data_IF_119220186089
#
_entry.id   IF_119220186089
#
_cell.length_a   1.000
_cell.length_b   1.000
_cell.length_c   1.000
_cell.angle_alpha   90.00
_cell.angle_beta   90.00
_cell.angle_gamma   90.00
#
_symmetry.space_group_name_H-M   'P 1'
#
loop_
_entity.id
_entity.type
_entity.pdbx_description
1 polymer ?
#
# COMPACT_ATOMS: atom_id res chain seq x y z
N UNK A 1 15.64 5.67 -13.94
CA UNK A 1 15.74 6.87 -12.98
C UNK A 1 14.81 6.51 -12.07
N UNK A 2 15.17 6.42 -10.54
CA UNK A 2 14.16 6.70 -9.16
C UNK A 2 13.71 7.89 -9.38
N UNK A 3 12.71 8.15 -9.18
CA UNK A 3 12.22 9.47 -8.86
C UNK A 3 12.57 9.70 -7.52
N UNK A 4 13.01 10.11 -6.81
CA UNK A 4 13.40 10.83 -5.74
C UNK A 4 12.28 10.65 -4.79
N UNK A 5 11.78 10.08 -4.48
CA UNK A 5 10.55 10.54 -3.08
C UNK A 5 11.36 11.34 -2.32
N UNK A 6 10.57 11.95 -2.46
CA UNK A 6 10.84 13.26 -1.04
C UNK A 6 10.82 12.26 0.09
N UNK A 7 12.79 13.07 0.64
CA UNK A 7 12.01 12.53 1.94
C UNK A 7 11.88 12.56 3.20
N UNK A 8 10.71 10.92 3.34
CA UNK A 8 10.12 10.95 4.46
C UNK A 8 10.71 11.56 5.11
N UNK A 9 10.77 12.58 6.11
CA UNK A 9 11.01 12.77 7.41
C UNK A 9 9.80 11.86 8.25
N UNK A 10 10.15 10.27 8.77
CA UNK A 10 9.22 9.65 9.28
C UNK A 10 8.40 10.90 10.35
N UNK A 11 7.02 10.74 10.49
CA UNK A 11 6.60 11.58 10.78
C UNK A 11 7.05 11.77 12.44
N UNK A 12 7.36 13.26 12.66
CA UNK A 12 8.07 13.16 13.74
C UNK A 12 7.08 12.91 14.75
N UNK A 13 6.62 12.30 15.85
CA UNK A 13 5.69 11.54 16.68
C UNK A 13 5.15 12.94 16.69
N UNK A 14 3.56 13.08 15.97
CA UNK A 14 2.69 13.86 16.22
C UNK A 14 2.15 13.89 17.49
N UNK A 15 2.69 15.53 18.07
CA UNK A 15 1.87 15.58 19.71
C UNK A 15 0.79 15.57 19.86
N UNK A 16 0.09 14.78 19.64
CA UNK A 16 -1.40 14.00 19.74
C UNK A 16 -1.16 13.12 20.91
N UNK A 17 -1.85 13.86 22.56
CA UNK A 17 -1.94 13.27 23.91
C UNK A 17 -1.37 12.09 23.83
N UNK A 18 -0.94 12.25 25.41
CA UNK A 18 -0.09 11.53 26.14
C UNK A 18 -0.14 9.58 25.68
N UNK A 19 0.43 9.38 25.10
CA UNK A 19 0.95 7.75 24.60
C UNK A 19 0.54 6.94 26.03
N UNK A 20 -0.53 5.97 26.14
CA UNK A 20 -0.80 5.57 27.69
C UNK A 20 0.53 4.40 27.57
N UNK A 21 1.16 3.56 26.64
CA UNK A 21 2.19 3.23 26.87
C UNK A 21 3.85 3.36 26.16
N UNK A 22 4.54 4.74 26.39
CA UNK A 22 5.18 5.14 25.53
C UNK A 22 6.11 3.97 24.88
N UNK A 23 6.87 3.36 26.05
CA UNK A 23 7.83 1.99 25.89
C UNK A 23 7.19 0.96 24.74
N UNK A 24 5.77 0.54 24.41
CA UNK A 24 5.65 0.05 23.21
C UNK A 24 5.31 0.75 22.13
N UNK A 25 4.67 2.03 21.77
CA UNK A 25 5.39 3.02 20.57
C UNK A 25 6.44 2.73 20.37
N UNK A 26 7.25 3.40 20.90
CA UNK A 26 8.81 3.27 20.60
C UNK A 26 9.76 2.15 19.82
N UNK A 27 8.97 0.83 20.48
CA UNK A 27 8.98 -0.77 20.29
C UNK A 27 8.46 -0.75 18.76
N UNK A 28 7.51 -0.52 18.26
CA UNK A 28 6.53 -0.47 17.45
C UNK A 28 7.10 0.70 16.31
N UNK A 29 7.98 1.63 16.61
CA UNK A 29 8.12 2.53 15.72
C UNK A 29 9.90 1.92 15.27
N UNK A 30 10.50 0.93 16.29
CA UNK A 30 11.45 0.65 16.12
C UNK A 30 11.53 -0.34 14.95
N UNK A 31 10.62 -1.18 15.10
CA UNK A 31 10.40 -2.38 14.10
C UNK A 31 10.44 -2.01 12.93
N UNK A 32 9.63 -0.90 12.41
CA UNK A 32 9.04 -0.09 11.36
C UNK A 32 10.47 0.18 10.94
N UNK A 33 11.05 1.25 11.78
CA UNK A 33 12.67 1.86 11.12
C UNK A 33 13.49 0.87 10.16
N UNK A 34 12.82 -0.66 11.36
CA UNK A 34 14.16 -1.61 10.41
C UNK A 34 13.36 -2.46 9.36
N UNK A 35 12.46 -2.38 9.30
CA UNK A 35 11.44 -2.46 8.25
C UNK A 35 12.12 -2.26 6.84
N UNK A 36 12.33 -1.04 6.48
CA UNK A 36 13.29 -0.02 5.51
C UNK A 36 14.68 -0.52 5.19
N UNK A 37 15.11 -1.73 6.46
CA UNK A 37 16.89 -1.31 6.19
C UNK A 37 16.64 -2.66 6.29
N UNK A 38 17.16 -3.25 5.01
CA UNK A 38 17.62 -4.90 5.12
C UNK A 38 19.07 -5.54 5.84
N UNK A 39 19.77 -4.24 5.63
CA UNK A 39 20.96 -4.44 6.06
C UNK A 39 21.30 -4.19 7.49
N UNK A 40 20.33 -3.98 8.20
CA UNK A 40 20.05 -3.49 9.30
C UNK A 40 20.42 -2.63 10.20
N UNK A 41 20.34 -2.12 11.37
CA UNK A 41 20.90 -0.72 11.93
C UNK A 41 21.36 -0.96 13.35
N UNK A 42 22.99 -0.52 13.94
CA UNK A 42 23.39 -0.75 15.04
C UNK A 42 22.42 0.08 16.47
N UNK A 43 22.73 0.11 17.45
CA UNK A 43 21.81 0.98 18.45
C UNK A 43 22.12 2.15 18.71
N UNK A 44 23.74 2.61 17.96
CA UNK A 44 23.56 4.30 17.59
C UNK A 44 23.08 4.84 16.56
N UNK A 45 22.66 3.96 15.19
CA UNK A 45 21.90 4.49 14.40
C UNK A 45 20.12 4.51 14.52
N UNK A 46 19.73 3.25 15.64
CA UNK A 46 18.52 3.24 15.69
C UNK A 46 18.09 4.48 17.06
N UNK A 47 19.29 4.82 18.06
CA UNK A 47 19.35 5.92 19.01
C UNK A 47 18.93 7.07 18.11
N UNK A 48 20.07 7.42 17.26
CA UNK A 48 19.66 8.75 16.26
C UNK A 48 18.45 8.75 15.30
N UNK A 49 18.06 7.52 15.11
CA UNK A 49 16.60 7.58 13.94
C UNK A 49 15.71 7.80 14.64
N UNK A 50 15.71 7.50 16.24
CA UNK A 50 14.16 7.57 16.38
C UNK A 50 14.20 8.75 17.65
N UNK A 51 15.55 9.20 17.82
CA UNK A 51 16.08 10.26 18.85
C UNK A 51 15.50 9.59 20.33
N UNK A 52 16.06 8.55 20.62
CA UNK A 52 15.98 8.14 21.85
C UNK A 52 17.25 8.28 22.89
N UNK A 53 16.63 8.17 24.20
CA UNK A 53 18.51 8.08 25.20
C UNK A 53 18.92 6.20 24.85
N UNK A 54 20.19 6.26 24.80
CA UNK A 54 20.94 5.05 24.71
C UNK A 54 20.66 3.99 25.19
N UNK A 55 19.97 4.50 26.65
CA UNK A 55 19.27 3.50 27.91
C UNK A 55 17.93 2.61 27.39
N UNK A 56 16.86 3.76 26.34
CA UNK A 56 15.95 2.96 26.52
C UNK A 56 15.97 2.52 24.83
N UNK A 57 17.27 2.77 24.34
CA UNK A 57 16.95 2.01 22.92
C UNK A 57 17.34 0.53 23.56
N UNK A 58 18.26 0.60 24.05
CA UNK A 58 19.07 -0.36 24.67
C UNK A 58 17.80 -1.57 25.57
N UNK A 59 17.06 -0.79 25.93
CA UNK A 59 16.04 -1.83 27.11
C UNK A 59 15.33 -2.66 26.14
N UNK A 60 14.72 -1.83 24.80
CA UNK A 60 13.65 -1.81 24.07
C UNK A 60 14.14 -2.83 22.96
N UNK A 61 15.52 -2.55 22.61
CA UNK A 61 16.01 -3.59 21.97
C UNK A 61 16.39 -5.23 22.20
N UNK A 62 16.64 -5.11 23.71
CA UNK A 62 16.53 -6.55 24.37
C UNK A 62 15.56 -6.96 24.57
N UNK A 63 14.57 -6.58 24.89
CA UNK A 63 13.06 -7.01 24.96
C UNK A 63 12.21 -7.51 23.79
N UNK A 64 12.61 -6.94 22.56
CA UNK A 64 12.28 -7.32 20.86
C UNK A 64 13.20 -8.12 20.83
N UNK A 65 14.24 -8.31 20.98
CA UNK A 65 15.61 -9.59 21.06
C UNK A 65 15.02 -10.76 21.28
N UNK A 66 14.77 -10.71 23.00
CA UNK A 66 14.31 -11.91 23.86
C UNK A 66 12.56 -12.21 23.70
N UNK A 67 12.69 -11.31 23.03
CA UNK A 67 11.28 -11.74 22.12
C UNK A 67 11.17 -12.47 20.96
N UNK A 68 11.97 -12.64 20.47
CA UNK A 68 12.42 -12.94 19.14
C UNK A 68 12.08 -12.10 17.98
N UNK A 69 11.51 -10.70 18.10
CA UNK A 69 11.21 -9.98 17.32
C UNK A 69 12.40 -9.54 16.44
N UNK A 70 13.87 -9.42 16.93
CA UNK A 70 14.61 -8.91 16.38
C UNK A 70 15.91 -10.01 16.79
N UNK A 71 17.16 -9.83 15.71
CA UNK A 71 18.31 -10.62 15.97
C UNK A 71 19.17 -9.50 15.43
N UNK A 72 20.41 -9.45 16.61
CA UNK A 72 21.50 -8.94 16.87
C UNK A 72 22.40 -9.53 16.57
N UNK A 73 23.23 -9.18 15.07
CA UNK A 73 24.62 -9.80 14.41
C UNK A 73 25.47 -9.09 15.63
N UNK A 74 26.46 -10.51 15.83
CA UNK A 74 27.49 -10.32 17.11
C UNK A 74 28.90 -9.94 16.69
N UNK A 75 29.11 -9.96 14.98
CA UNK A 75 30.26 -9.13 14.37
C UNK A 75 29.72 -7.73 14.06
N UNK A 76 28.95 -7.80 13.40
CA UNK A 76 28.20 -6.33 13.08
C UNK A 76 27.72 -5.56 14.09
N UNK A 77 27.48 -5.84 15.27
CA UNK A 77 26.28 -5.78 16.06
C UNK A 77 25.38 -4.54 15.23
N UNK A 78 24.93 -5.04 14.46
CA UNK A 78 23.55 -4.52 13.73
C UNK A 78 22.12 -5.50 14.34
N UNK A 79 20.95 -4.64 14.33
CA UNK A 79 20.01 -5.58 14.77
C UNK A 79 19.00 -5.40 13.39
N UNK A 80 18.29 -6.66 12.58
CA UNK A 80 17.57 -7.07 12.06
C UNK A 80 15.79 -7.65 12.15
N UNK A 81 15.19 -7.56 11.82
CA UNK A 81 14.02 -7.89 11.96
C UNK A 81 14.17 -9.26 11.67
N UNK A 82 13.70 -10.08 12.44
CA UNK A 82 13.36 -11.97 12.42
C UNK A 82 11.94 -12.03 11.72
N UNK A 83 12.73 -13.40 11.11
CA UNK A 83 11.14 -14.29 10.56
C UNK A 83 9.74 -14.31 11.11
N UNK A 84 9.80 -14.13 12.63
CA UNK A 84 8.47 -14.01 13.33
C UNK A 84 7.28 -13.40 12.94
N UNK A 85 8.04 -12.17 12.66
CA UNK A 85 6.73 -11.50 12.03
C UNK A 85 5.83 -11.48 11.35
N UNK A 86 6.77 -12.08 10.11
CA UNK A 86 5.95 -13.16 8.94
C UNK A 86 5.32 -14.14 9.50
N UNK A 87 5.66 -14.91 10.43
CA UNK A 87 4.85 -16.02 11.17
C UNK A 87 3.31 -15.48 11.86
N UNK A 88 3.65 -14.18 12.03
CA UNK A 88 2.48 -13.26 12.70
C UNK A 88 1.58 -12.88 11.87
N UNK A 89 2.01 -12.50 11.18
CA UNK A 89 1.35 -11.86 9.79
C UNK A 89 0.45 -13.01 9.25
N UNK A 90 1.00 -14.35 9.08
CA UNK A 90 0.11 -15.23 8.44
C UNK A 90 -1.25 -15.44 9.11
N UNK A 91 -1.85 -16.15 8.10
CA UNK A 91 -3.64 -16.15 8.27
C UNK A 91 -3.32 -17.33 9.07
N UNK A 92 -3.52 -17.71 10.57
CA UNK A 92 -3.97 -19.05 11.06
C UNK A 92 -5.15 -19.69 11.09
N UNK A 93 -5.15 -20.76 10.51
CA UNK A 93 -6.45 -21.45 9.88
C UNK A 93 -7.03 -21.63 8.42
N UNK A 94 -8.07 -21.29 7.95
CA UNK A 94 -9.05 -21.22 6.35
C UNK A 94 -8.81 -19.54 6.35
N UNK A 95 -7.55 -18.90 6.48
CA UNK A 95 -7.65 -17.29 6.24
C UNK A 95 -6.84 -17.14 5.13
N UNK A 96 -7.33 -17.13 4.31
CA UNK A 96 -7.38 -16.60 2.49
C UNK A 96 -6.03 -15.93 2.29
N UNK A 97 -4.62 -16.06 2.24
CA UNK A 97 -4.17 -15.41 1.35
C UNK A 97 -4.10 -14.33 0.22
N UNK A 98 -4.66 -13.28 0.65
CA UNK A 98 -5.37 -12.40 -1.13
C UNK A 98 -3.85 -11.94 -1.71
N UNK A 99 -2.43 -12.25 -1.81
CA UNK A 99 -1.36 -12.07 -2.22
C UNK A 99 -1.27 -13.48 -3.10
N UNK A 100 -1.10 -14.80 -2.06
CA UNK A 100 -1.39 -16.12 -2.78
C UNK A 100 -2.33 -16.11 -3.96
N UNK A 101 -3.72 -15.46 -3.54
CA UNK A 101 -4.78 -15.80 -4.46
C UNK A 101 -4.67 -14.53 -5.58
N UNK A 102 -3.96 -13.22 -5.66
CA UNK A 102 -3.60 -12.60 -6.68
C UNK A 102 -2.26 -13.01 -7.56
N UNK A 103 -1.43 -13.90 -7.40
CA UNK A 103 0.03 -14.16 -7.93
C UNK A 103 -0.12 -14.49 -9.44
N UNK A 104 -1.12 -15.60 -9.86
CA UNK A 104 -1.11 -15.92 -11.03
C UNK A 104 -1.89 -15.09 -11.84
N UNK A 105 -2.72 -14.19 -11.41
CA UNK A 105 -3.56 -13.15 -12.36
C UNK A 105 -2.41 -11.69 -12.19
N UNK A 106 -1.63 -11.49 -11.78
CA UNK A 106 -0.92 -10.39 -11.52
C UNK A 106 0.29 -10.98 -12.32
N UNK A 107 0.73 -12.33 -12.78
CA UNK A 107 1.45 -12.62 -13.76
C UNK A 107 0.87 -12.31 -15.24
N UNK A 108 -0.44 -12.67 -15.34
CA UNK A 108 -1.17 -12.45 -16.37
C UNK A 108 -1.40 -10.98 -17.06
N UNK A 109 -1.67 -10.39 -15.93
CA UNK A 109 -1.39 -8.85 -16.10
C UNK A 109 -0.01 -8.34 -16.78
N UNK A 110 0.54 -8.21 -15.91
CA UNK A 110 1.85 -8.01 -15.91
C UNK A 110 3.23 -8.71 -18.03
N UNK A 111 2.47 -9.93 -17.77
CA UNK A 111 2.95 -10.82 -19.07
C UNK A 111 1.70 -9.84 -20.30
N UNK A 112 0.39 -9.55 -20.13
CA UNK A 112 -0.51 -9.03 -21.01
C UNK A 112 0.12 -7.49 -21.55
N UNK A 113 0.24 -6.88 -20.57
CA UNK A 113 0.42 -5.28 -20.38
C UNK A 113 1.95 -4.53 -20.78
N UNK A 114 2.79 -5.53 -19.93
CA UNK A 114 4.33 -4.95 -19.71
C UNK A 114 4.38 -4.06 -18.52
N UNK A 115 3.02 -3.57 -18.71
CA UNK A 115 3.75 -2.43 -17.31
C UNK A 115 3.54 -3.27 -15.87
N UNK A 116 4.06 -2.56 -14.61
CA UNK A 116 3.60 -2.27 -12.91
C UNK A 116 2.82 -2.42 -13.26
N UNK A 117 2.35 -4.03 -12.28
CA UNK A 117 0.91 -4.58 -11.54
C UNK A 117 1.19 -4.31 -10.30
N UNK A 118 0.32 -4.08 -9.50
CA UNK A 118 0.13 -4.04 -8.01
C UNK A 118 -1.21 -4.27 -7.72
N UNK A 119 -1.03 -5.15 -6.57
CA UNK A 119 -2.04 -5.57 -5.82
C UNK A 119 -2.05 -4.67 -4.14
N UNK A 120 -2.79 -4.02 -3.87
CA UNK A 120 -3.62 -2.76 -3.00
C UNK A 120 -4.68 -3.29 -2.02
N UNK A 121 -4.47 -3.01 -0.91
CA UNK A 121 -5.65 -3.25 0.32
C UNK A 121 -6.02 -1.75 0.74
N UNK A 122 -7.13 -1.62 1.75
CA UNK A 122 -7.13 -0.60 2.85
C UNK A 122 -6.69 -0.54 3.88
N UNK A 123 -6.10 0.32 4.18
CA UNK A 123 -5.29 0.55 5.55
C UNK A 123 -5.71 2.15 6.07
N UNK A 124 -6.67 1.86 7.02
CA UNK A 124 -7.52 3.08 7.85
C UNK A 124 -8.28 3.86 6.93
N UNK A 125 -7.15 5.13 6.53
CA UNK A 125 -7.81 6.16 5.10
C UNK A 125 -7.14 6.43 4.34
N UNK A 126 -5.80 4.91 3.53
CA UNK A 126 -4.93 4.88 2.85
C UNK A 126 -5.24 3.72 2.17
N UNK A 127 -4.55 3.90 0.90
CA UNK A 127 -4.58 2.63 -0.21
C UNK A 127 -2.83 1.97 0.08
N UNK A 128 -2.63 0.86 0.45
CA UNK A 128 -1.48 0.19 1.08
C UNK A 128 -0.91 -0.89 -0.37
N UNK A 129 0.53 -0.89 -0.39
CA UNK A 129 0.68 -1.41 -1.53
C UNK A 129 1.47 -2.83 -0.84
N UNK A 130 0.46 -3.61 -0.90
CA UNK A 130 0.72 -5.29 -0.98
C UNK A 130 1.66 -5.76 -1.29
N UNK A 131 1.43 -6.27 -2.59
CA UNK A 131 2.73 -6.51 -3.80
C UNK A 131 3.03 -5.68 -4.89
N UNK A 132 4.08 -5.88 -5.96
CA UNK A 132 4.22 -5.84 -7.01
C UNK A 132 5.16 -6.48 -7.84
N UNK A 133 4.94 -6.43 -8.91
CA UNK A 133 5.66 -7.01 -10.42
C UNK A 133 6.17 -5.67 -11.09
N UNK A 134 7.18 -5.59 -10.90
CA UNK A 134 7.77 -4.24 -11.76
C UNK A 134 7.66 -4.68 -13.35
N UNK A 135 6.96 -3.87 -13.79
CA UNK A 135 6.98 -3.64 -15.57
C UNK A 135 8.76 -4.46 -15.83
N UNK A 136 8.02 -4.84 -17.28
CA UNK A 136 9.28 -5.27 -18.27
C UNK A 136 9.65 -4.35 -19.03
N UNK A 137 9.57 -3.27 -18.72
CA UNK A 137 10.28 -1.49 -19.55
C UNK A 137 11.60 -1.32 -18.77
N UNK A 138 12.22 -0.85 -19.60
CA UNK A 138 13.31 0.01 -18.56
C UNK A 138 13.27 0.60 -17.90
N UNK A 139 12.65 2.03 -18.81
CA UNK A 139 11.35 2.92 -17.76
C UNK A 139 9.67 2.97 -16.86
N UNK A 140 10.23 2.54 -15.73
CA UNK A 140 8.84 2.33 -15.12
C UNK A 140 8.75 3.00 -13.72
N UNK A 141 7.45 2.80 -13.61
CA UNK A 141 6.83 3.40 -12.16
C UNK A 141 6.93 2.03 -11.40
N UNK A 142 7.60 2.24 -10.22
CA UNK A 142 7.94 1.50 -8.72
C UNK A 142 7.72 2.13 -8.14
N UNK A 143 7.04 1.55 -6.65
CA UNK A 143 7.25 1.87 -5.46
C UNK A 143 7.61 1.25 -4.60
N UNK A 144 7.91 1.46 -3.14
CA UNK A 144 7.92 0.92 -2.17
C UNK A 144 7.49 -0.52 -1.46
N UNK A 145 7.20 -1.62 -1.03
CA UNK A 145 5.88 -2.62 -0.89
C UNK A 145 5.48 -2.03 0.95
N UNK A 146 4.22 -1.61 1.18
CA UNK A 146 3.99 -0.91 2.17
C UNK A 146 3.99 0.39 2.49
N UNK A 147 4.04 0.85 0.96
CA UNK A 147 3.83 2.60 0.58
C UNK A 147 2.26 2.74 0.54
N UNK A 148 1.94 4.04 1.20
CA UNK A 148 0.67 4.43 1.30
C UNK A 148 0.12 5.15 0.55
N UNK A 149 -0.66 5.27 -0.15
CA UNK A 149 -1.04 6.22 -1.16
C UNK A 149 -2.61 6.95 -1.31
N UNK A 150 -3.29 8.33 -1.48
CA UNK A 150 -4.47 8.93 -0.97
C UNK A 150 -5.31 7.96 -1.81
N UNK A 151 -6.82 7.56 -1.30
CA UNK A 151 -8.16 7.16 -1.68
C UNK A 151 -8.97 7.44 -2.83
N UNK A 152 -8.52 9.00 -2.85
CA UNK A 152 -9.58 9.83 -3.53
C UNK A 152 -8.65 10.36 -5.14
N UNK A 153 -7.60 10.10 -5.42
CA UNK A 153 -6.87 10.04 -6.83
C UNK A 153 -5.99 9.42 -7.49
N UNK A 154 -5.80 8.17 -6.09
CA UNK A 154 -5.28 6.80 -6.92
C UNK A 154 -6.28 6.11 -7.74
N UNK A 155 -6.15 5.38 -8.39
CA UNK A 155 -6.79 4.20 -9.79
C UNK A 155 -7.33 3.34 -8.38
N UNK A 156 -6.11 2.23 -7.79
CA UNK A 156 -6.79 1.68 -6.46
C UNK A 156 -7.41 2.04 -5.33
N UNK A 157 -6.89 2.66 -5.02
CA UNK A 157 -7.78 3.84 -3.49
C UNK A 157 -9.06 3.77 -4.22
N UNK A 158 -9.57 4.69 -5.72
CA UNK A 158 -10.89 4.81 -5.96
C UNK A 158 -11.54 3.82 -6.38
N UNK A 159 -11.23 2.89 -6.42
CA UNK A 159 -12.01 1.57 -7.01
C UNK A 159 -12.05 1.01 -5.54
N UNK A 160 -11.11 0.62 -4.21
CA UNK A 160 -11.67 -0.12 -2.71
C UNK A 160 -12.72 0.93 -2.58
N UNK A 161 -12.55 2.52 -2.78
CA UNK A 161 -13.53 3.20 -2.41
C UNK A 161 -14.82 2.97 -2.68
N UNK A 162 -15.17 3.00 -3.87
CA UNK A 162 -16.55 2.46 -4.50
C UNK A 162 -17.22 1.36 -4.36
N UNK A 163 -16.13 0.41 -3.51
CA UNK A 163 -16.79 -0.93 -3.18
C UNK A 163 -16.72 -1.08 -1.95
N UNK A 164 -16.24 -0.41 -1.04
CA UNK A 164 -16.74 -0.08 0.38
C UNK A 164 -18.31 -0.56 0.89
N UNK A 165 -18.43 -1.10 2.19
CA UNK A 165 -19.99 -0.87 2.34
C UNK A 165 -20.20 0.49 2.60
N UNK A 166 -21.58 0.57 1.85
CA UNK A 166 -22.06 2.47 2.33
C UNK A 166 -21.55 2.97 3.66
N UNK A 167 -22.30 2.28 4.99
CA UNK A 167 -22.18 2.54 6.09
C UNK A 167 -20.14 3.53 6.39
N UNK A 168 -19.64 2.31 5.32
CA UNK A 168 -17.92 2.55 5.83
C UNK A 168 -17.41 3.77 5.01
N UNK A 169 -18.03 3.55 3.54
CA UNK A 169 -17.78 4.66 2.52
C UNK A 169 -18.02 6.26 2.98
N UNK A 170 -19.26 6.28 3.54
CA UNK A 170 -19.50 7.52 4.08
C UNK A 170 -18.92 8.23 5.23
N UNK A 171 -18.96 7.37 6.05
CA UNK A 171 -17.81 7.59 7.33
C UNK A 171 -15.95 8.07 6.64
N UNK A 172 -16.06 7.08 5.83
CA UNK A 172 -14.53 7.21 5.27
C UNK A 172 -14.12 8.95 4.53
N UNK A 173 -15.83 8.86 3.54
CA UNK A 173 -15.61 10.23 3.01
C UNK A 173 -15.66 11.20 3.50
N UNK A 174 -16.73 11.13 4.85
CA UNK A 174 -16.63 12.20 5.59
C UNK A 174 -15.62 12.96 6.41
N UNK A 175 -14.37 11.77 6.89
CA UNK A 175 -13.02 12.04 7.61
C UNK A 175 -11.87 12.65 6.26
N UNK A 176 -12.08 11.94 5.41
CA UNK A 176 -11.19 12.23 4.14
C UNK A 176 -10.65 13.32 3.65
N UNK A 177 -9.20 13.63 3.79
CA UNK A 177 -8.69 15.07 3.00
C UNK A 177 -8.62 14.86 1.80
N UNK A 178 -9.16 16.04 1.38
CA UNK A 178 -8.83 15.66 -0.58
C UNK A 178 -7.76 16.74 -0.91
N UNK A 179 -6.31 16.42 -0.32
CA UNK A 179 -5.12 17.31 -0.72
C UNK A 179 -4.92 17.06 -2.29
N UNK A 180 -4.49 18.41 -2.39
CA UNK A 180 -4.49 18.81 -4.28
C UNK A 180 -2.86 18.05 -4.31
N UNK A 181 -2.68 17.34 -5.62
CA UNK A 181 -1.09 16.66 -5.70
C UNK A 181 -0.97 17.00 -7.10
N UNK A 182 -2.04 17.18 -7.72
CA UNK A 182 -1.83 17.40 -9.40
C UNK A 182 -2.94 18.55 -9.86
N UNK A 183 -2.71 19.44 -10.91
CA UNK A 183 -4.27 19.86 -11.39
C UNK A 183 -5.25 19.11 -11.66
N UNK A 184 -5.03 18.02 -11.96
CA UNK A 184 -5.88 17.15 -11.99
C UNK A 184 -6.55 16.46 -11.20
N UNK A 185 -6.22 16.69 -9.83
CA UNK A 185 -6.76 15.64 -8.55
C UNK A 185 -8.37 16.27 -8.32
N UNK A 186 -8.76 15.87 -8.11
CA UNK A 186 -10.45 15.74 -7.68
C UNK A 186 -9.83 16.29 -5.78
N UNK A 187 -10.66 17.36 -5.71
CA UNK A 187 -10.57 18.35 -4.07
C UNK A 187 -11.45 18.40 -3.99
N UNK A 188 -13.04 17.92 -4.49
CA UNK A 188 -14.02 18.65 -4.04
C UNK A 188 -14.93 17.18 -3.48
N UNK A 189 -15.44 16.74 -2.68
CA UNK A 189 -16.12 15.60 -1.98
C UNK A 189 -17.60 15.18 -3.15
N UNK A 190 -18.04 16.21 -3.85
CA UNK A 190 -18.98 15.92 -4.99
C UNK A 190 -18.55 14.85 -6.27
N UNK A 191 -17.59 15.43 -6.42
CA UNK A 191 -16.41 15.53 -7.94
C UNK A 191 -15.96 13.57 -7.36
N UNK A 192 -15.47 13.21 -6.55
CA UNK A 192 -15.32 12.12 -5.41
C UNK A 192 -16.30 11.17 -6.07
N UNK A 193 -17.57 11.69 -4.85
CA UNK A 193 -18.99 11.02 -5.05
C UNK A 193 -19.76 10.40 -6.65
N UNK A 194 -19.48 11.63 -7.25
CA UNK A 194 -19.42 11.34 -9.34
C UNK A 194 -18.83 10.07 -9.31
N UNK A 195 -17.53 10.03 -9.65
CA UNK A 195 -16.63 9.28 -10.04
C UNK A 195 -16.99 7.96 -9.31
N UNK A 196 -16.89 7.53 -8.18
CA UNK A 196 -17.55 6.50 -7.08
C UNK A 196 -18.54 5.74 -7.91
N UNK A 197 -19.35 6.65 -8.74
CA UNK A 197 -20.64 6.16 -9.37
C UNK A 197 -20.35 5.90 -10.53
N UNK A 198 -19.91 6.69 -11.13
CA UNK A 198 -18.84 5.94 -12.52
C UNK A 198 -18.03 4.28 -12.51
N UNK A 199 -17.46 4.51 -11.39
CA UNK A 199 -16.55 3.15 -11.17
C UNK A 199 -17.17 1.90 -10.61
N UNK A 200 -18.89 1.91 -9.89
CA UNK A 200 -19.37 1.39 -10.17
C UNK A 200 -20.14 0.77 -11.38
N UNK A 201 -20.17 1.60 -11.88
CA UNK A 201 -21.11 1.65 -13.22
C UNK A 201 -19.96 0.54 -14.23
N UNK A 202 -19.02 1.09 -13.82
CA UNK A 202 -17.85 0.52 -15.19
C UNK A 202 -17.94 -0.77 -15.20
N UNK A 203 -16.86 -0.67 -13.20
CA UNK A 203 -16.22 -1.97 -12.52
C UNK A 203 -14.89 -1.70 -12.52
N UNK A 204 -14.51 -0.64 -12.88
CA UNK A 204 -12.98 -0.41 -12.73
C UNK A 204 -12.78 1.10 -12.34
N UNK A 205 -11.54 1.52 -12.15
CA UNK A 205 -11.15 3.03 -11.61
C UNK A 205 -9.87 3.40 -12.36
N UNK A 206 -9.32 4.74 -13.23
CA UNK A 206 -8.63 5.27 -13.56
C UNK A 206 -8.18 6.51 -12.63
N UNK A 207 -6.52 6.26 -12.65
CA UNK A 207 -6.33 7.64 -12.90
C UNK A 207 -5.05 8.12 -13.58
N UNK A 208 -5.63 9.47 -14.15
CA UNK A 208 -4.84 10.12 -15.27
C UNK A 208 -3.99 11.09 -14.96
N UNK A 209 -2.68 10.51 -14.20
CA UNK A 209 -2.12 11.88 -13.11
C UNK A 209 -2.77 12.78 -12.66
N UNK A 210 -3.70 12.06 -11.88
CA UNK A 210 -4.26 12.28 -10.46
C UNK A 210 -3.42 12.77 -9.16
N UNK A 211 -2.55 11.70 -9.19
CA UNK A 211 -1.68 11.63 -7.90
C UNK A 211 -0.34 12.03 -8.46
N UNK A 212 -0.01 11.84 -9.46
CA UNK A 212 1.96 12.29 -10.09
C UNK A 212 1.59 12.45 -11.61
N UNK A 213 1.56 13.78 -12.25
CA UNK A 213 1.99 14.03 -13.64
C UNK A 213 2.53 13.14 -14.10
N UNK A 214 2.12 12.64 -15.57
CA UNK A 214 2.40 11.75 -16.43
C UNK A 214 2.65 10.27 -16.00
N UNK A 215 2.13 9.73 -14.95
CA UNK A 215 1.74 8.88 -14.33
C UNK A 215 -0.04 8.08 -14.41
N UNK A 216 0.29 7.48 -15.17
CA UNK A 216 -1.48 6.82 -15.67
C UNK A 216 -1.60 5.00 -15.06
N UNK A 217 -2.59 5.33 -14.14
CA UNK A 217 -3.11 3.93 -13.62
C UNK A 217 -4.47 3.58 -14.09
N UNK A 218 -4.94 1.95 -13.98
CA UNK A 218 -6.08 1.53 -14.00
C UNK A 218 -6.36 -0.07 -13.03
N UNK A 219 -7.24 0.27 -12.65
CA UNK A 219 -7.62 -0.61 -10.93
C UNK A 219 -8.70 -1.21 -11.28
N UNK A 220 -9.09 -2.28 -10.72
CA UNK A 220 -10.46 -2.61 -10.49
C UNK A 220 -10.77 -3.44 -9.06
N UNK A 221 -11.39 -3.31 -8.34
CA UNK A 221 -11.92 -3.94 -7.08
C UNK A 221 -12.02 -5.39 -7.23
N UNK A 222 -11.55 -5.88 -5.93
CA UNK A 222 -11.44 -7.31 -5.49
C UNK A 222 -12.10 -7.91 -4.65
N UNK A 223 -13.32 -8.34 -4.73
CA UNK A 223 -14.21 -8.36 -3.69
C UNK A 223 -14.83 -9.48 -3.24
N UNK A 224 -15.17 -9.45 -2.38
CA UNK A 224 -15.87 -10.66 -1.31
C UNK A 224 -17.13 -10.91 -1.56
N UNK A 225 -17.35 -11.99 -0.79
CA UNK A 225 -18.87 -12.78 -0.95
C UNK A 225 -20.03 -11.54 -1.39
N UNK A 226 -20.31 -10.92 -0.24
CA UNK A 226 -20.86 -9.55 -0.60
C UNK A 226 -20.90 -8.68 -1.43
N UNK A 227 -19.85 -8.85 -2.16
CA UNK A 227 -19.47 -7.54 -3.89
C UNK A 227 -18.78 -6.28 -2.70
N UNK A 228 -18.09 -6.45 -1.33
CA UNK A 228 -17.36 -4.92 -0.83
C UNK A 228 -15.75 -5.23 -1.29
N UNK A 229 -14.97 -4.55 -1.41
CA UNK A 229 -14.23 -4.57 -1.83
C UNK A 229 -12.89 -5.23 -0.65
N UNK A 230 -12.06 -5.76 -0.91
CA UNK A 230 -11.05 -6.47 0.36
C UNK A 230 -9.67 -5.95 -0.46
N UNK A 231 -9.71 -5.68 -1.34
CA UNK A 231 -8.46 -4.87 -2.07
C UNK A 231 -8.63 -4.61 -3.74
N UNK A 232 -8.03 -4.38 -4.41
CA UNK A 232 -7.93 -4.22 -5.88
C UNK A 232 -5.70 -4.13 -6.64
N UNK A 233 -6.52 -4.60 -7.67
CA UNK A 233 -5.36 -4.77 -8.86
C UNK A 233 -5.15 -4.12 -9.61
N UNK A 234 -4.20 -3.70 -10.01
CA UNK A 234 -3.54 -2.21 -10.98
C UNK A 234 -2.58 -2.62 -11.63
N UNK A 235 -2.72 -1.87 -13.05
CA UNK A 235 -1.45 -1.14 -13.46
C UNK A 235 -1.02 0.41 -13.55
N UNK A 236 0.52 0.09 -13.58
CA UNK A 236 0.48 1.73 -13.68
C UNK A 236 1.50 1.73 -14.08
N UNK A 237 1.62 3.15 -15.12
CA UNK A 237 3.16 3.64 -16.05
C UNK A 237 2.47 5.19 -16.30
N UNK A 238 3.95 4.79 -17.27
CA UNK A 238 3.71 6.49 -18.10
C UNK A 238 2.94 6.85 -18.76
N UNK A 239 2.14 7.77 -18.93
CA UNK A 239 1.33 8.45 -20.00
C UNK A 239 1.24 7.88 -20.92
N UNK A 240 2.66 8.02 -21.84
CA UNK A 240 2.72 7.79 -23.13
C UNK A 240 2.66 6.20 -23.60
N UNK A 241 2.12 5.76 -22.76
CA UNK A 241 2.10 4.25 -23.13
C UNK A 241 0.41 3.80 -22.60
N UNK A 242 -0.02 4.47 -21.91
CA UNK A 242 -1.25 4.36 -21.63
C UNK A 242 -2.71 5.28 -22.89
N UNK A 243 -2.69 5.19 -23.92
CA UNK A 243 -3.29 6.04 -24.85
C UNK A 243 -4.91 5.88 -24.88
N UNK A 244 -5.67 7.48 -24.97
CA UNK A 244 -7.25 6.78 -24.69
C UNK A 244 -8.10 6.11 -25.29
N UNK A 245 -7.57 5.56 -26.25
CA UNK A 245 -8.21 4.40 -26.89
C UNK A 245 -8.15 3.33 -25.87
N UNK A 246 -7.18 3.02 -25.46
CA UNK A 246 -7.05 1.79 -24.77
C UNK A 246 -7.37 1.28 -23.45
N UNK A 247 -7.55 2.54 -23.21
CA UNK A 247 -8.23 2.86 -21.59
C UNK A 247 -9.55 1.82 -21.31
N UNK A 248 -10.35 1.92 -21.97
CA UNK A 248 -11.55 0.85 -21.70
C UNK A 248 -11.27 -0.38 -21.47
N UNK A 249 -10.54 -0.74 -22.93
CA UNK A 249 -9.92 -2.25 -23.30
C UNK A 249 -8.86 -2.21 -21.56
N UNK A 250 -7.85 -2.05 -21.13
CA UNK A 250 -7.30 -2.31 -20.39
C UNK A 250 -8.61 -2.41 -18.83
N UNK A 251 -9.37 -1.18 -19.09
CA UNK A 251 -10.33 -1.37 -17.60
C UNK A 251 -11.26 -2.92 -17.51
N UNK A 252 -11.61 -3.23 -18.62
CA UNK A 252 -11.92 -4.61 -18.91
C UNK A 252 -11.25 -5.49 -18.20
N UNK A 253 -9.80 -5.85 -19.15
CA UNK A 253 -9.34 -6.79 -18.76
C UNK A 253 -8.96 -6.71 -17.43
N UNK A 254 -8.12 -5.51 -16.71
CA UNK A 254 -8.45 -5.78 -15.20
C UNK A 254 -9.25 -5.72 -14.51
N UNK A 255 -10.60 -5.59 -14.95
CA UNK A 255 -11.48 -5.80 -14.09
C UNK A 255 -11.63 -7.68 -14.20
N UNK A 256 -12.16 -8.26 -15.45
CA UNK A 256 -11.67 -9.74 -15.51
C UNK A 256 -10.92 -10.42 -14.05
N UNK A 257 -9.42 -9.85 -14.47
CA UNK A 257 -8.39 -10.38 -13.60
C UNK A 257 -8.87 -10.24 -12.45
N UNK A 258 -9.08 -9.03 -11.39
CA UNK A 258 -9.95 -8.32 -10.38
C UNK A 258 -10.87 -9.59 -9.90
N UNK A 259 -11.62 -10.26 -10.72
CA UNK A 259 -12.74 -11.36 -10.63
C UNK A 259 -12.49 -12.48 -10.36
N UNK A 260 -11.01 -12.68 -11.38
CA UNK A 260 -10.17 -14.39 -11.14
C UNK A 260 -10.00 -14.07 -9.60
N UNK A 261 -9.44 -13.25 -9.41
CA UNK A 261 -8.43 -13.02 -8.07
C UNK A 261 -9.25 -13.33 -6.75
N UNK A 262 -10.99 -12.68 -6.95
CA UNK A 262 -11.86 -12.76 -6.05
C UNK A 262 -12.33 -14.28 -6.12
N UNK A 263 -12.47 -15.15 -7.41
CA UNK A 263 -12.79 -16.27 -7.28
C UNK A 263 -11.83 -17.09 -6.40
N UNK A 264 -11.02 -16.94 -6.66
CA UNK A 264 -9.35 -17.75 -6.24
C UNK A 264 -9.74 -17.54 -4.92
N UNK A 265 -9.54 -16.43 -4.44
CA UNK A 265 -9.67 -16.06 -2.14
C UNK A 265 -10.69 -16.56 -1.90
N UNK A 266 -12.02 -16.66 -2.54
CA UNK A 266 -13.23 -17.41 -2.08
C UNK A 266 -13.23 -18.89 -2.42
N UNK A 267 -12.82 -19.29 -3.13
CA UNK A 267 -12.71 -21.09 -2.90
C UNK A 267 -11.70 -21.40 -1.78
#
# INVERSE_FOLDING_TARGET
MKIPLAKRSVPAAADTGTSNVPALERGLAMMETLAHRPEGLTLSELTAALDLSPASAHRITGTLEDSGYLRRDEVSRRYTLTRKLLLLGQPRGESRNLVAAAADAMRAILQTTGETTQLCCLAEDQCVILDQLASLHPFKYIVDLGSLAPLHCTAPGKAILAFLPDAEQDALLSRLKLEKHTDKTMTSKRDVATEIERIRSQGYALDKGEHFDGIYCVAAPILDQHGHAIGAVTIAGPSSRFPAAAMAERGQFIRTQAHRISRTFLS
#
